data_IF_611852726049
#
_entry.id   IF_611852726049
#
_cell.length_a   1.000
_cell.length_b   1.000
_cell.length_c   1.000
_cell.angle_alpha   90.00
_cell.angle_beta   90.00
_cell.angle_gamma   90.00
#
_symmetry.space_group_name_H-M   'P 1'
#
loop_
_entity.id
_entity.type
_entity.pdbx_description
1 polymer ?
#
# COMPACT_ATOMS: atom_id res chain seq x y z
N UNK A 1 -16.46 -19.53 -18.22
CA UNK A 1 -15.62 -18.44 -18.41
C UNK A 1 -14.20 -19.27 -19.37
N UNK A 2 -13.79 -18.12 -20.50
CA UNK A 2 -13.54 -18.78 -21.92
C UNK A 2 -12.02 -18.97 -21.70
N UNK A 3 -11.90 -20.02 -22.63
CA UNK A 3 -10.79 -20.84 -22.60
C UNK A 3 -9.40 -20.07 -23.10
N UNK A 4 -9.74 -18.74 -24.16
CA UNK A 4 -8.57 -18.14 -24.52
C UNK A 4 -8.14 -16.77 -23.21
N UNK A 5 -9.36 -16.39 -22.29
CA UNK A 5 -8.79 -15.83 -21.16
C UNK A 5 -8.35 -16.39 -20.24
N UNK A 6 -8.61 -18.00 -19.85
CA UNK A 6 -7.36 -18.54 -19.01
C UNK A 6 -6.10 -18.90 -19.46
N UNK A 7 -6.05 -18.80 -21.31
CA UNK A 7 -4.68 -19.14 -21.57
C UNK A 7 -3.88 -18.17 -21.69
N UNK A 8 -4.55 -16.99 -22.03
CA UNK A 8 -3.67 -15.73 -21.65
C UNK A 8 -3.29 -15.52 -20.57
N UNK A 9 -4.17 -15.31 -19.52
CA UNK A 9 -3.42 -15.60 -18.20
C UNK A 9 -2.16 -16.44 -17.90
N UNK A 10 -2.45 -17.72 -18.41
CA UNK A 10 -1.37 -18.65 -18.06
C UNK A 10 0.04 -18.09 -18.60
N UNK A 11 0.04 -17.87 -19.98
CA UNK A 11 1.10 -17.37 -20.97
C UNK A 11 1.46 -16.07 -20.08
N UNK A 12 0.32 -15.10 -19.64
CA UNK A 12 1.53 -14.02 -19.18
C UNK A 12 2.13 -14.42 -17.92
N UNK A 13 1.77 -15.53 -17.09
CA UNK A 13 2.08 -15.96 -15.31
C UNK A 13 3.23 -16.05 -15.87
N UNK A 14 3.52 -16.95 -17.12
CA UNK A 14 4.76 -17.97 -17.14
C UNK A 14 6.25 -17.14 -17.86
N UNK A 15 5.59 -15.55 -18.97
CA UNK A 15 6.50 -14.72 -19.28
C UNK A 15 7.06 -13.91 -18.18
N UNK A 16 6.16 -13.83 -17.38
CA UNK A 16 6.24 -12.96 -16.26
C UNK A 16 6.93 -13.63 -15.15
N UNK A 17 7.34 -15.07 -15.15
CA UNK A 17 8.00 -15.73 -14.43
C UNK A 17 9.29 -15.90 -14.66
N UNK A 18 9.56 -16.12 -16.12
CA UNK A 18 10.53 -15.95 -16.75
C UNK A 18 11.72 -14.36 -16.45
N UNK A 19 10.75 -13.73 -17.01
CA UNK A 19 11.02 -12.18 -16.68
C UNK A 19 11.63 -12.03 -15.35
N UNK A 20 11.15 -12.22 -14.52
CA UNK A 20 11.67 -11.69 -12.91
C UNK A 20 12.94 -12.73 -12.51
N UNK A 21 12.99 -14.13 -13.21
CA UNK A 21 13.70 -15.05 -13.13
C UNK A 21 14.92 -14.04 -13.32
N UNK A 22 15.20 -13.73 -14.91
CA UNK A 22 15.75 -13.28 -15.95
C UNK A 22 16.34 -11.89 -14.98
N UNK A 23 15.50 -10.84 -14.23
CA UNK A 23 15.84 -9.60 -13.70
C UNK A 23 16.98 -10.05 -13.28
N UNK A 24 16.18 -11.35 -11.75
CA UNK A 24 16.79 -11.61 -10.61
C UNK A 24 18.62 -11.83 -11.16
N UNK A 25 18.68 -12.88 -12.02
CA UNK A 25 19.90 -13.33 -12.54
C UNK A 25 20.75 -12.25 -12.77
N UNK A 26 20.44 -11.28 -13.74
CA UNK A 26 20.65 -10.03 -14.16
C UNK A 26 21.34 -9.04 -13.00
N UNK A 27 21.02 -8.69 -11.80
CA UNK A 27 21.08 -8.48 -10.63
C UNK A 27 21.86 -9.25 -9.69
N UNK A 28 22.17 -10.27 -9.80
CA UNK A 28 23.12 -11.01 -8.90
C UNK A 28 24.50 -11.72 -9.43
N UNK A 29 24.99 -11.00 -10.61
CA UNK A 29 26.05 -11.27 -11.18
C UNK A 29 27.14 -11.50 -10.55
N UNK A 30 27.43 -10.85 -9.49
CA UNK A 30 28.88 -10.56 -8.66
C UNK A 30 29.09 -11.07 -7.76
N UNK A 31 27.64 -12.03 -7.28
CA UNK A 31 27.60 -13.11 -5.79
C UNK A 31 27.97 -12.26 -4.75
N UNK A 32 28.38 -10.70 -4.74
CA UNK A 32 28.35 -9.74 -3.46
C UNK A 32 27.09 -9.64 -2.56
N UNK A 33 27.16 -10.02 -1.54
CA UNK A 33 26.23 -9.58 -0.88
C UNK A 33 26.09 -8.52 -0.54
N UNK A 34 24.59 -7.90 -1.05
CA UNK A 34 24.28 -6.75 -0.99
C UNK A 34 24.53 -5.82 0.78
N UNK A 35 25.25 -4.64 1.18
CA UNK A 35 25.66 -4.06 2.34
C UNK A 35 24.93 -2.29 2.02
N UNK A 36 23.89 -2.22 3.29
CA UNK A 36 23.26 -1.18 3.11
C UNK A 36 24.31 0.08 3.84
N UNK A 37 24.70 1.01 3.16
CA UNK A 37 25.64 2.10 3.05
C UNK A 37 24.98 2.95 4.80
N UNK A 38 26.56 2.30 5.64
CA UNK A 38 25.84 2.80 6.78
C UNK A 38 25.32 4.28 6.95
N UNK A 39 24.46 4.76 7.87
CA UNK A 39 23.47 6.21 7.88
C UNK A 39 22.93 6.15 7.16
N UNK A 40 22.69 5.28 5.85
CA UNK A 40 21.85 5.72 4.82
C UNK A 40 19.90 5.10 5.19
N UNK A 41 19.95 3.48 5.77
CA UNK A 41 18.67 4.12 6.86
C UNK A 41 17.88 5.05 7.77
N UNK A 42 18.74 5.83 8.31
CA UNK A 42 18.18 6.74 9.23
C UNK A 42 18.07 8.07 8.24
N UNK A 43 18.99 8.58 7.09
CA UNK A 43 18.88 9.73 6.59
C UNK A 43 17.77 9.38 5.69
N UNK A 44 17.27 8.04 5.32
CA UNK A 44 16.13 7.42 4.09
C UNK A 44 14.87 7.88 5.00
N UNK A 45 15.12 7.67 6.59
CA UNK A 45 13.76 7.56 7.57
C UNK A 45 13.38 9.12 7.59
N UNK A 46 13.88 9.87 7.73
CA UNK A 46 14.35 11.44 7.67
C UNK A 46 13.50 12.07 6.72
N UNK A 47 14.45 12.16 5.67
CA UNK A 47 14.03 11.99 4.13
C UNK A 47 12.07 11.60 4.11
N UNK A 48 11.73 10.68 3.92
CA UNK A 48 10.71 10.33 3.68
C UNK A 48 9.69 10.55 4.92
N UNK A 49 10.06 10.95 6.03
CA UNK A 49 8.86 11.78 7.33
C UNK A 49 9.26 13.66 7.25
N UNK A 50 10.37 13.73 6.58
CA UNK A 50 10.49 15.17 6.05
C UNK A 50 9.13 15.43 4.87
N UNK A 51 9.08 14.61 3.78
CA UNK A 51 8.96 14.55 2.98
C UNK A 51 7.37 14.30 2.46
N UNK A 52 6.78 13.79 3.58
CA UNK A 52 5.23 13.37 3.97
C UNK A 52 4.64 14.84 3.85
N UNK A 53 3.39 14.94 3.30
CA UNK A 53 2.62 15.93 3.13
C UNK A 53 1.23 15.98 4.37
N UNK A 54 0.96 16.84 5.17
CA UNK A 54 -0.14 16.45 5.99
C UNK A 54 -1.17 17.30 5.00
N UNK A 55 -2.42 16.92 4.59
CA UNK A 55 -3.31 17.58 4.13
C UNK A 55 -4.59 17.82 5.04
N UNK A 56 -4.83 17.31 5.79
CA UNK A 56 -5.86 17.48 6.76
C UNK A 56 -5.51 17.19 8.08
N UNK A 57 -5.74 17.41 9.20
CA UNK A 57 -6.00 17.05 10.76
C UNK A 57 -6.95 17.58 11.36
N UNK A 58 -8.15 16.87 11.87
CA UNK A 58 -8.69 17.53 12.54
C UNK A 58 -8.69 17.62 14.52
N UNK A 59 -7.18 16.96 14.31
CA UNK A 59 -6.44 16.88 15.86
C UNK A 59 -6.29 15.91 16.20
N UNK A 60 -6.26 14.38 15.69
CA UNK A 60 -6.21 12.95 15.78
C UNK A 60 -4.57 12.85 16.09
N UNK A 61 -3.67 13.83 14.83
CA UNK A 61 -2.25 13.64 14.90
C UNK A 61 -1.85 14.83 16.00
N UNK A 62 -0.43 14.24 16.31
CA UNK A 62 0.37 13.00 16.35
C UNK A 62 -0.19 11.93 17.42
N UNK A 63 -0.92 10.70 16.71
CA UNK A 63 -0.90 9.81 17.69
C UNK A 63 -0.16 9.69 19.08
N UNK A 64 -0.96 9.19 20.52
CA UNK A 64 -0.37 9.46 21.68
C UNK A 64 0.05 8.02 21.25
N UNK A 65 1.00 8.18 22.93
CA UNK A 65 1.82 6.75 23.21
C UNK A 65 0.95 5.67 23.73
N UNK A 66 0.86 4.24 23.42
CA UNK A 66 0.04 3.01 23.46
C UNK A 66 -1.00 3.00 22.88
N UNK A 67 -1.20 4.08 21.68
CA UNK A 67 -2.52 3.96 20.86
C UNK A 67 -2.29 2.74 19.96
N UNK A 68 -3.91 2.15 19.60
CA UNK A 68 -3.72 0.47 19.03
C UNK A 68 -4.44 1.04 17.62
N UNK A 69 -3.54 0.48 16.89
CA UNK A 69 -4.41 1.39 15.28
C UNK A 69 -4.19 -0.20 14.55
N UNK A 70 -5.62 -0.44 13.94
CA UNK A 70 -5.90 -1.15 12.93
C UNK A 70 -5.79 -0.44 11.63
N UNK A 71 -4.59 -1.43 10.89
CA UNK A 71 -4.69 -0.95 9.24
C UNK A 71 -5.20 -1.53 8.74
N UNK A 72 -5.68 -0.97 7.56
CA UNK A 72 -6.64 -1.69 6.38
C UNK A 72 -5.86 -1.08 5.29
N UNK A 73 -5.88 -1.79 3.95
CA UNK A 73 -5.39 -1.45 2.81
C UNK A 73 -4.35 -2.81 2.66
N UNK A 74 -4.33 -3.28 1.24
CA UNK A 74 -3.47 -3.83 1.00
C UNK A 74 -2.28 -3.43 0.62
N UNK A 75 -1.66 -1.80 0.36
CA UNK A 75 -0.96 -1.02 0.36
C UNK A 75 0.12 -0.66 1.75
N UNK A 76 -0.78 -0.70 2.44
CA UNK A 76 -0.35 -0.95 3.72
C UNK A 76 0.40 -2.33 4.34
N UNK A 77 0.45 -2.70 3.81
CA UNK A 77 1.33 -4.23 4.13
C UNK A 77 2.13 -4.50 2.73
N UNK A 78 1.84 -4.43 1.33
CA UNK A 78 2.29 -4.03 0.30
C UNK A 78 3.12 -2.46 -0.30
N UNK A 79 3.75 -2.02 0.14
CA UNK A 79 3.98 -0.90 0.19
C UNK A 79 4.33 -0.33 -1.17
N UNK A 80 3.80 0.60 -1.97
CA UNK A 80 4.58 1.32 -3.15
C UNK A 80 5.87 1.82 -2.65
N UNK A 81 6.79 1.87 -2.90
CA UNK A 81 8.48 2.56 -2.08
C UNK A 81 9.29 2.98 -3.54
N UNK A 82 9.19 2.42 -4.83
CA UNK A 82 10.01 3.08 -5.81
C UNK A 82 8.47 2.89 -7.11
N UNK A 83 9.02 3.67 -8.35
CA UNK A 83 7.85 3.63 -9.42
C UNK A 83 8.84 2.33 -10.39
N UNK A 84 8.00 2.27 -10.75
CA UNK A 84 8.13 0.99 -11.64
C UNK A 84 8.55 1.67 -13.30
N UNK A 85 9.37 0.88 -14.12
CA UNK A 85 10.33 1.25 -15.23
C UNK A 85 11.92 1.11 -14.81
N UNK A 86 13.16 1.68 -15.43
CA UNK A 86 14.37 1.58 -15.90
C UNK A 86 15.03 2.26 -14.57
N UNK A 87 14.48 3.39 -13.75
CA UNK A 87 14.61 3.23 -12.95
C UNK A 87 14.01 2.91 -11.49
N UNK A 88 12.83 2.40 -11.41
CA UNK A 88 12.16 1.20 -10.74
C UNK A 88 12.31 0.12 -10.54
N UNK A 89 13.24 -0.67 -11.17
CA UNK A 89 13.72 -1.81 -10.83
C UNK A 89 14.89 -2.17 -9.87
N UNK A 90 15.29 -1.68 -8.65
CA UNK A 90 16.22 -1.29 -7.74
C UNK A 90 16.21 -2.89 -7.09
N UNK A 91 17.36 -2.95 -7.17
CA UNK A 91 17.72 -4.34 -6.37
C UNK A 91 18.24 -4.10 -4.86
N UNK A 92 17.09 -4.00 -4.09
CA UNK A 92 17.11 -2.96 -2.52
C UNK A 92 17.62 -5.19 -1.61
N UNK A 93 18.55 -4.78 -0.30
CA UNK A 93 18.19 -5.35 0.34
C UNK A 93 17.29 -5.99 1.02
N UNK A 94 16.10 -4.83 1.51
CA UNK A 94 14.86 -5.05 2.18
C UNK A 94 13.81 -3.73 1.79
N UNK A 95 12.72 -4.18 2.51
CA UNK A 95 11.42 -3.23 2.59
C UNK A 95 11.06 -2.82 3.70
N UNK A 96 10.61 -1.66 3.87
CA UNK A 96 10.08 -1.46 5.08
C UNK A 96 8.02 -1.09 4.55
N UNK A 97 6.87 -1.84 4.99
CA UNK A 97 5.48 -2.00 4.89
C UNK A 97 5.53 -0.65 5.70
N UNK A 98 3.96 -0.02 5.37
CA UNK A 98 3.54 1.06 6.97
C UNK A 98 3.81 -0.51 8.04
N UNK A 99 2.42 -1.41 7.67
CA UNK A 99 2.56 -2.46 8.42
C UNK A 99 3.74 -2.39 9.92
N UNK A 100 4.78 -2.70 9.08
CA UNK A 100 6.33 -3.08 9.63
C UNK A 100 7.02 -1.33 10.68
N UNK A 101 6.68 -0.29 9.69
CA UNK A 101 6.38 1.08 10.84
C UNK A 101 6.00 0.81 11.93
N UNK A 102 4.81 0.27 11.58
CA UNK A 102 4.20 0.48 12.90
C UNK A 102 4.73 -0.37 14.10
N UNK A 103 4.89 -1.40 13.47
CA UNK A 103 5.41 -2.23 14.61
C UNK A 103 6.51 -1.95 15.17
N UNK A 104 7.57 -1.52 14.16
CA UNK A 104 8.64 -1.04 14.77
C UNK A 104 8.46 0.29 15.57
N UNK A 105 7.67 0.68 15.94
CA UNK A 105 7.44 1.65 16.63
C UNK A 105 6.96 1.82 17.63
N UNK A 106 7.70 2.10 18.83
CA UNK A 106 7.37 1.86 20.33
C UNK A 106 6.43 2.19 20.66
N UNK A 107 5.34 3.30 20.49
CA UNK A 107 4.50 4.54 20.57
C UNK A 107 3.58 3.67 20.24
N UNK A 108 3.57 2.73 19.27
CA UNK A 108 2.20 2.39 18.49
C UNK A 108 2.02 0.93 18.98
N UNK A 109 1.08 0.26 18.71
CA UNK A 109 0.33 -1.16 18.20
C UNK A 109 -0.07 -1.15 17.50
N UNK A 110 -0.26 -2.45 16.64
CA UNK A 110 -0.78 -2.63 15.11
C UNK A 110 -1.45 -3.96 16.01
N UNK A 111 -3.06 -3.39 15.13
CA UNK A 111 -3.52 -4.98 15.44
C UNK A 111 -3.27 -6.48 15.00
N UNK A 112 -2.92 -7.29 15.65
CA UNK A 112 -2.29 -8.48 14.97
C UNK A 112 -3.27 -9.23 14.40
N UNK A 113 -4.76 -9.26 14.26
CA UNK A 113 -5.96 -9.43 13.90
C UNK A 113 -5.98 -9.50 12.49
N UNK A 114 -5.90 -8.24 12.10
CA UNK A 114 -6.00 -7.53 10.75
C UNK A 114 -4.90 -7.74 10.34
N UNK A 115 -3.60 -7.92 10.76
CA UNK A 115 -2.51 -7.98 9.79
C UNK A 115 -2.57 -9.21 9.64
N UNK A 116 -3.48 -10.38 10.63
CA UNK A 116 -2.90 -11.93 9.97
C UNK A 116 -4.36 -11.98 9.09
N UNK A 117 -5.35 -11.28 8.88
CA UNK A 117 -6.43 -11.25 7.51
C UNK A 117 -5.34 -10.81 6.20
N UNK A 118 -4.72 -9.62 6.52
CA UNK A 118 -4.21 -9.31 5.26
C UNK A 118 -3.09 -9.67 4.68
N UNK A 119 -2.38 -10.46 5.58
CA UNK A 119 -1.11 -11.15 5.17
C UNK A 119 -1.57 -12.55 4.55
N UNK A 120 -2.67 -13.30 4.89
CA UNK A 120 -3.46 -14.55 4.77
C UNK A 120 -3.54 -14.29 3.14
N UNK A 121 -4.48 -13.01 3.36
CA UNK A 121 -4.96 -12.75 1.93
C UNK A 121 -3.94 -12.70 0.63
N UNK A 122 -2.50 -12.06 0.95
CA UNK A 122 -1.78 -12.10 0.36
C UNK A 122 -1.34 -12.90 -0.13
N UNK A 123 -0.90 -13.68 0.44
CA UNK A 123 -0.28 -15.15 0.40
C UNK A 123 -1.07 -15.98 -1.03
N UNK A 124 -2.51 -15.84 -0.86
CA UNK A 124 -3.79 -15.97 -1.54
C UNK A 124 -3.87 -15.92 -2.91
N UNK A 125 -3.74 -14.53 -2.49
CA UNK A 125 -3.67 -13.28 -3.70
C UNK A 125 -2.33 -12.53 -3.70
N UNK A 126 -1.50 -12.88 -4.54
CA UNK A 126 0.23 -12.70 -4.75
C UNK A 126 -0.36 -11.20 -5.32
N UNK A 127 0.32 -10.72 -5.26
CA UNK A 127 0.47 -9.07 -6.29
C UNK A 127 1.49 -9.34 -7.27
N UNK A 128 0.74 -8.58 -8.72
CA UNK A 128 0.94 -9.19 -9.96
C UNK A 128 1.67 -7.57 -10.67
N UNK A 129 2.64 -7.41 -10.37
CA UNK A 129 3.38 -6.17 -10.72
C UNK A 129 3.22 -6.09 -11.86
N UNK A 130 2.95 -6.92 -12.87
CA UNK A 130 2.63 -6.92 -14.45
C UNK A 130 4.46 -6.80 -14.82
N UNK A 131 4.19 -6.03 -16.08
CA UNK A 131 5.39 -5.86 -16.93
C UNK A 131 5.87 -5.12 -17.55
N UNK A 132 6.67 -4.65 -18.11
CA UNK A 132 7.14 -3.69 -18.91
C UNK A 132 6.17 -2.65 -19.60
N UNK A 133 5.76 -1.09 -19.11
CA UNK A 133 4.59 -1.00 -19.66
C UNK A 133 3.30 -1.01 -19.79
N UNK A 134 3.01 -2.61 -18.27
CA UNK A 134 1.99 -2.99 -18.40
C UNK A 134 1.86 -3.10 -16.40
N UNK A 135 2.44 -2.24 -15.77
CA UNK A 135 2.13 -2.47 -14.77
C UNK A 135 1.26 -2.08 -14.37
N UNK A 136 0.36 -2.21 -12.95
CA UNK A 136 -0.86 -2.21 -12.57
C UNK A 136 -0.76 -0.82 -11.82
N UNK A 137 -1.92 -0.01 -11.64
CA UNK A 137 -2.23 1.60 -11.47
C UNK A 137 -2.11 1.13 -9.46
N UNK A 138 -2.96 0.04 -9.45
CA UNK A 138 -3.06 0.13 -7.98
C UNK A 138 -3.23 -1.67 -7.28
N UNK A 139 -3.12 -2.07 -6.38
CA UNK A 139 -3.12 -3.23 -5.76
C UNK A 139 -4.86 -4.05 -5.61
N UNK A 140 -5.47 -4.52 -5.74
CA UNK A 140 -6.84 -4.90 -5.67
C UNK A 140 -7.07 -4.80 -4.17
N UNK A 141 -7.58 -4.30 -3.63
CA UNK A 141 -8.16 -4.52 -2.26
C UNK A 141 -8.45 -5.73 -2.00
N UNK A 142 -8.80 -6.07 -1.13
CA UNK A 142 -9.40 -7.07 -0.06
C UNK A 142 -10.74 -7.03 0.29
N UNK A 143 -11.98 -7.49 -0.10
CA UNK A 143 -13.00 -7.36 0.66
C UNK A 143 -13.20 -7.72 1.92
N UNK A 144 -13.67 -6.99 2.60
CA UNK A 144 -13.62 -6.68 4.33
C UNK A 144 -15.05 -7.79 4.60
N UNK A 145 -14.66 -8.35 5.40
CA UNK A 145 -15.53 -9.04 6.77
C UNK A 145 -16.02 -7.92 7.29
N UNK A 146 -17.41 -7.59 7.13
CA UNK A 146 -17.77 -6.24 8.23
C UNK A 146 -17.85 -6.68 9.34
N UNK A 147 -17.79 -8.08 10.31
CA UNK A 147 -17.11 -8.85 11.63
C UNK A 147 -15.77 -8.22 12.00
N UNK A 148 -15.45 -8.41 11.17
CA UNK A 148 -13.86 -8.34 11.19
C UNK A 148 -13.47 -6.93 11.28
N UNK A 149 -14.36 -6.00 10.71
CA UNK A 149 -14.00 -4.39 10.64
C UNK A 149 -14.50 -3.87 12.42
N UNK A 150 -15.69 -4.45 12.95
CA UNK A 150 -16.17 -4.43 14.12
C UNK A 150 -15.60 -4.69 14.86
N UNK A 151 -14.99 -6.06 14.70
CA UNK A 151 -14.35 -6.80 15.98
C UNK A 151 -13.07 -5.61 16.14
N UNK A 152 -12.09 -5.17 15.37
CA UNK A 152 -10.97 -3.99 15.12
C UNK A 152 -11.30 -2.97 15.68
N UNK A 153 -12.98 -2.46 15.39
CA UNK A 153 -13.21 -1.31 15.89
C UNK A 153 -13.11 -1.60 17.71
N UNK A 154 -13.76 -2.32 18.05
CA UNK A 154 -13.73 -3.04 19.55
C UNK A 154 -12.21 -3.07 20.36
N UNK A 155 -11.36 -3.11 19.27
CA UNK A 155 -10.20 -3.47 20.40
C UNK A 155 -8.84 -2.38 19.69
N UNK A 156 -9.34 -0.83 19.17
CA UNK A 156 -8.50 0.04 18.64
C UNK A 156 -9.10 1.22 18.25
N UNK A 157 -8.52 2.14 18.74
CA UNK A 157 -8.68 3.57 18.51
C UNK A 157 -8.74 4.54 17.12
N UNK A 158 -7.90 3.93 16.45
CA UNK A 158 -8.52 4.10 15.21
C UNK A 158 -8.05 3.61 14.41
N UNK A 159 -8.96 3.51 12.88
CA UNK A 159 -8.55 3.32 11.91
C UNK A 159 -7.50 3.72 11.15
N UNK A 160 -5.94 3.17 10.42
CA UNK A 160 -5.46 3.59 9.28
C UNK A 160 -5.82 3.21 7.54
N UNK A 161 -5.80 3.74 7.03
CA UNK A 161 -6.23 3.22 5.79
C UNK A 161 -5.38 3.86 4.62
N UNK A 162 -4.77 2.68 4.01
CA UNK A 162 -3.84 3.15 2.94
C UNK A 162 -3.80 3.08 1.89
N UNK A 163 -3.92 4.09 0.88
CA UNK A 163 -4.47 3.83 -0.93
C UNK A 163 -3.20 3.96 -1.44
N UNK A 164 -3.06 2.89 -2.80
CA UNK A 164 -1.75 3.17 -3.14
C UNK A 164 -2.36 3.63 -4.80
N UNK A 165 -1.29 4.33 -5.29
CA UNK A 165 -1.16 4.47 -6.52
C UNK A 165 0.51 4.11 -7.13
N UNK A 166 0.77 3.31 -8.06
CA UNK A 166 1.62 2.85 -8.50
C UNK A 166 2.33 3.96 -9.55
N UNK A 167 3.39 4.55 -9.36
CA UNK A 167 4.04 5.66 -10.77
C UNK A 167 4.79 4.68 -11.52
N UNK A 168 5.06 4.88 -12.82
CA UNK A 168 5.74 4.16 -13.94
C UNK A 168 6.08 4.61 -14.96
N UNK A 169 7.14 4.58 -15.82
CA UNK A 169 7.88 4.96 -16.98
C UNK A 169 6.91 4.21 -17.72
N UNK A 170 6.13 4.81 -18.99
CA UNK A 170 5.32 4.96 -20.24
C UNK A 170 3.89 4.19 -19.55
N UNK A 171 3.38 4.78 -18.11
CA UNK A 171 2.41 4.29 -17.36
C UNK A 171 2.17 5.68 -16.65
N UNK A 172 1.58 6.26 -17.48
CA UNK A 172 0.13 7.94 -17.55
C UNK A 172 -1.17 7.22 -16.34
N UNK A 173 -1.13 8.53 -15.71
CA UNK A 173 -2.53 8.36 -14.73
C UNK A 173 -3.48 8.46 -15.83
N UNK A 174 -4.43 7.50 -15.60
CA UNK A 174 -5.59 7.67 -16.69
C UNK A 174 -7.07 7.75 -15.61
N UNK A 175 -7.79 8.49 -16.37
CA UNK A 175 -9.10 9.08 -15.77
C UNK A 175 -9.89 7.60 -15.96
N UNK A 176 -9.65 7.17 -14.88
CA UNK A 176 -10.71 5.65 -14.88
C UNK A 176 -10.51 5.70 -13.24
N UNK A 177 -11.30 4.62 -12.87
CA UNK A 177 -10.96 3.80 -11.55
C UNK A 177 -9.92 3.05 -11.21
N UNK A 178 -9.25 3.16 -9.75
CA UNK A 178 -7.88 2.42 -9.65
C UNK A 178 -6.99 3.31 -10.26
N UNK A 179 -7.06 3.85 -11.18
CA UNK A 179 -5.76 5.03 -11.33
C UNK A 179 -6.33 6.73 -11.19
N UNK A 180 -6.85 7.47 -11.40
CA UNK A 180 -7.00 8.79 -11.21
C UNK A 180 -8.03 8.71 -9.81
N UNK A 181 -9.40 7.92 -10.32
CA UNK A 181 -10.24 7.73 -9.05
C UNK A 181 -9.72 6.81 -8.32
N UNK A 182 -11.23 6.32 -6.95
CA UNK A 182 -10.82 5.27 -6.09
C UNK A 182 -11.55 4.32 -7.01
N UNK A 183 -11.23 3.07 -7.04
CA UNK A 183 -11.35 1.24 -7.24
C UNK A 183 -12.49 1.35 -6.60
N UNK A 184 -13.51 0.57 -6.86
CA UNK A 184 -14.84 -0.18 -6.13
C UNK A 184 -14.60 -0.55 -4.97
N UNK A 185 -13.50 -1.56 -4.95
CA UNK A 185 -12.95 -2.72 -3.88
C UNK A 185 -12.37 -1.49 -2.44
N UNK A 186 -11.57 -0.49 -3.32
CA UNK A 186 -11.52 0.91 -2.45
C UNK A 186 -12.36 1.77 -1.53
N UNK A 187 -13.69 1.78 -2.27
CA UNK A 187 -14.53 2.36 -2.09
C UNK A 187 -15.40 1.52 -0.55
N UNK A 188 -15.56 0.42 -1.03
CA UNK A 188 -15.97 -0.77 -0.09
C UNK A 188 -15.30 -0.74 1.31
N UNK A 189 -14.26 -1.10 1.01
CA UNK A 189 -13.23 -0.56 2.23
C UNK A 189 -13.58 0.63 3.23
N UNK A 190 -13.30 1.69 2.54
CA UNK A 190 -13.73 2.96 3.12
C UNK A 190 -15.52 3.16 3.45
N UNK A 191 -15.75 2.79 2.53
CA UNK A 191 -17.32 2.68 3.57
C UNK A 191 -17.24 1.38 4.80
N UNK A 192 -17.40 0.12 4.56
CA UNK A 192 -17.40 -0.64 6.04
C UNK A 192 -16.27 0.00 6.79
N UNK A 193 -15.36 0.69 6.87
CA UNK A 193 -14.70 1.61 7.50
C UNK A 193 -15.53 2.88 8.33
N UNK A 194 -15.96 3.23 7.48
CA UNK A 194 -17.20 4.67 7.93
C UNK A 194 -18.01 4.09 8.52
N UNK A 195 -18.63 3.15 8.76
CA UNK A 195 -19.67 2.38 9.63
C UNK A 195 -19.14 2.43 10.97
N UNK A 196 -18.00 1.96 11.25
CA UNK A 196 -17.58 1.24 12.13
C UNK A 196 -16.77 2.28 13.10
N UNK A 197 -16.04 3.10 12.71
CA UNK A 197 -14.89 4.43 13.21
C UNK A 197 -15.13 5.54 13.12
N UNK A 198 -14.76 6.11 14.44
CA UNK A 198 -15.35 7.64 14.07
C UNK A 198 -13.89 8.65 13.62
N UNK A 199 -12.60 7.80 13.44
CA UNK A 199 -11.86 8.60 13.12
C UNK A 199 -10.72 7.56 12.56
N UNK A 200 -10.66 7.78 10.91
CA UNK A 200 -9.90 7.36 10.20
C UNK A 200 -8.60 8.08 9.65
N UNK A 201 -7.32 7.51 9.58
CA UNK A 201 -6.22 7.81 9.77
C UNK A 201 -6.24 7.47 8.03
N UNK A 202 -6.01 8.29 6.83
CA UNK A 202 -6.34 7.94 5.28
C UNK A 202 -4.39 8.61 5.17
N UNK A 203 -3.35 7.61 4.64
CA UNK A 203 -2.27 7.60 3.99
C UNK A 203 -2.43 7.43 2.81
N UNK A 204 -1.88 8.31 1.68
CA UNK A 204 -2.00 8.33 0.43
C UNK A 204 -0.51 7.81 -0.14
N UNK A 205 -0.04 6.73 -0.32
CA UNK A 205 1.18 5.97 -1.02
C UNK A 205 0.94 6.50 -2.49
N UNK A 206 1.29 7.63 -3.01
CA UNK A 206 0.60 7.95 -4.34
C UNK A 206 2.07 8.18 -5.33
N UNK A 207 2.68 8.22 -6.08
CA UNK A 207 3.62 8.81 -7.24
C UNK A 207 2.85 9.99 -8.38
N UNK A 208 1.64 10.32 -7.88
CA UNK A 208 1.11 11.12 -9.27
C UNK A 208 0.19 11.67 -8.86
N UNK A 209 -0.73 12.36 -9.57
CA UNK A 209 -2.17 13.00 -9.24
C UNK A 209 -3.31 11.89 -8.81
N UNK A 210 -4.20 12.45 -8.55
CA UNK A 210 -5.00 11.27 -7.70
C UNK A 210 -6.59 12.59 -7.59
N UNK A 211 -7.91 11.96 -7.44
CA UNK A 211 -8.76 12.78 -7.36
C UNK A 211 -9.03 12.84 -5.73
N UNK A 212 -9.78 13.51 -5.18
CA UNK A 212 -9.75 13.55 -3.55
C UNK A 212 -11.23 14.14 -3.66
N UNK A 213 -12.14 14.09 -3.93
CA UNK A 213 -13.66 14.48 -3.99
C UNK A 213 -14.01 13.35 -3.34
N UNK A 214 -13.78 12.13 -3.21
CA UNK A 214 -14.30 11.10 -2.11
C UNK A 214 -13.96 11.45 -1.02
N UNK A 215 -13.13 12.40 -0.69
CA UNK A 215 -13.33 12.88 0.78
C UNK A 215 -14.61 13.19 1.49
N UNK A 216 -15.85 14.45 0.95
CA UNK A 216 -16.87 14.97 0.93
C UNK A 216 -17.67 13.71 1.43
N UNK A 217 -17.51 12.94 0.77
CA UNK A 217 -18.03 11.32 1.47
C UNK A 217 -18.29 11.20 2.71
N UNK A 218 -16.58 11.51 3.36
CA UNK A 218 -16.01 10.43 4.35
C UNK A 218 -15.71 11.99 6.16
N UNK A 219 -16.05 13.23 5.00
CA UNK A 219 -15.58 14.10 6.23
C UNK A 219 -15.60 13.62 7.57
N UNK A 220 -16.67 13.41 8.11
CA UNK A 220 -17.14 13.24 9.24
C UNK A 220 -16.44 12.03 9.94
N UNK A 221 -15.56 11.27 9.44
CA UNK A 221 -15.25 10.00 9.96
C UNK A 221 -13.44 10.24 10.19
N UNK A 222 -12.93 10.89 8.89
CA UNK A 222 -11.37 11.20 8.77
C UNK A 222 -11.00 12.09 9.66
N UNK A 223 -10.18 11.71 10.19
CA UNK A 223 -9.39 11.97 11.17
C UNK A 223 -8.47 12.96 10.80
N UNK A 224 -7.76 12.46 9.52
CA UNK A 224 -6.37 13.01 9.30
C UNK A 224 -6.06 12.35 7.83
N UNK A 225 -5.55 13.05 6.75
CA UNK A 225 -4.81 12.77 5.40
C UNK A 225 -3.66 13.00 5.21
N UNK A 226 -2.42 12.17 4.92
CA UNK A 226 -1.14 12.54 4.72
C UNK A 226 -1.00 11.68 3.28
N UNK A 227 -0.16 12.47 2.18
CA UNK A 227 0.38 12.02 1.23
C UNK A 227 1.52 11.54 1.62
N UNK A 228 1.99 10.33 1.90
CA UNK A 228 3.36 9.50 1.79
C UNK A 228 3.35 8.84 0.41
N UNK A 229 4.76 9.98 0.05
CA UNK A 229 5.16 9.35 -1.54
C UNK A 229 5.81 8.42 -1.40
N UNK A 230 5.56 7.92 -2.81
CA UNK A 230 6.20 6.23 -3.09
C UNK A 230 7.59 6.30 -3.59
#
# INVERSE_FOLDING_TARGET
MNIKKKLSKALTNTVQFFANELSQSATDRDGEKKTVTPGMPELLRRAAADGAVMLENNGILPLEGGTRVALFGITGYESHYVGYGSGGDVNRPYAVSFADGIKNCDRLTLDPTIESIYREWNKKNPINNGFWGHWPFYFPEMPLDNTAVENARNKNEVAVAVIGRAAGESRDCKLQKGSYYLADDEIAMLDALAEEFDNIVILLNIGGIFDMSWIEKYKKVIGAILIVWQ
#
